data_IF_102541383387
#
_entry.id   IF_102541383387
#
_cell.length_a   1.000
_cell.length_b   1.000
_cell.length_c   1.000
_cell.angle_alpha   90.00
_cell.angle_beta   90.00
_cell.angle_gamma   90.00
#
_symmetry.space_group_name_H-M   'P 1'
#
loop_
_entity.id
_entity.type
_entity.pdbx_description
1 polymer ?
#
# COMPACT_ATOMS: atom_id res chain seq x y z
N UNK A 1 11.12 -6.08 38.55
CA UNK A 1 11.42 -4.21 38.36
C UNK A 1 12.59 -4.24 37.18
N UNK A 2 12.64 -3.78 36.15
CA UNK A 2 13.89 -3.48 35.79
C UNK A 2 13.96 -2.23 35.16
N UNK A 3 14.29 -1.08 35.34
CA UNK A 3 14.06 0.33 35.15
C UNK A 3 14.91 0.52 33.77
N UNK A 4 14.34 0.41 33.03
CA UNK A 4 14.29 1.40 31.61
C UNK A 4 14.33 2.74 31.44
N UNK A 5 15.17 3.25 31.31
CA UNK A 5 15.33 4.84 31.13
C UNK A 5 15.41 5.25 29.89
N UNK A 6 13.86 5.61 29.19
CA UNK A 6 13.79 6.45 28.07
C UNK A 6 14.11 7.75 27.94
N UNK A 7 15.43 8.03 27.23
CA UNK A 7 16.07 8.65 26.79
C UNK A 7 15.71 9.46 25.19
N UNK A 8 14.64 9.72 25.32
CA UNK A 8 14.17 10.54 23.92
C UNK A 8 14.75 11.83 23.71
N UNK A 9 16.11 12.12 22.82
CA UNK A 9 16.20 13.45 22.56
C UNK A 9 16.46 13.60 20.99
N UNK A 10 15.70 14.48 20.72
CA UNK A 10 15.73 14.70 19.44
C UNK A 10 16.65 15.96 19.16
N UNK A 11 17.24 15.85 17.64
CA UNK A 11 17.93 16.30 16.96
C UNK A 11 18.77 15.82 16.08
N UNK A 12 19.19 15.67 14.98
CA UNK A 12 20.27 14.66 13.83
C UNK A 12 20.45 16.14 13.26
N UNK A 13 22.10 16.34 13.50
CA UNK A 13 22.45 17.36 12.30
C UNK A 13 23.30 16.65 11.10
N UNK A 14 22.22 17.31 9.69
CA UNK A 14 21.97 16.91 8.50
C UNK A 14 23.15 17.93 7.64
N UNK A 15 24.37 17.23 7.24
CA UNK A 15 25.27 17.94 6.27
C UNK A 15 25.00 17.37 5.27
N UNK A 16 23.60 17.60 4.45
CA UNK A 16 23.16 17.71 3.05
C UNK A 16 22.71 19.04 2.31
N UNK A 17 23.69 19.60 1.72
CA UNK A 17 23.73 20.18 0.74
C UNK A 17 24.53 20.13 -0.22
N UNK A 18 25.20 19.67 -1.14
CA UNK A 18 25.84 19.87 -2.43
C UNK A 18 24.94 20.49 -3.60
N UNK A 19 24.70 21.49 -3.37
CA UNK A 19 24.22 22.49 -4.20
C UNK A 19 22.79 22.53 -4.61
N UNK A 20 21.81 23.20 -3.98
CA UNK A 20 20.65 23.38 -4.36
C UNK A 20 19.57 22.63 -3.51
N UNK A 21 18.64 24.41 -3.08
CA UNK A 21 17.61 23.50 -2.44
C UNK A 21 17.75 23.83 -0.54
N UNK A 22 17.34 24.63 0.15
CA UNK A 22 17.28 24.90 1.81
C UNK A 22 16.69 24.36 2.41
N UNK A 23 17.40 23.38 2.73
CA UNK A 23 16.61 22.09 3.55
C UNK A 23 17.85 22.88 5.18
N UNK A 24 16.83 23.08 6.29
CA UNK A 24 17.34 23.71 7.27
C UNK A 24 19.17 22.78 7.81
N UNK A 25 19.70 22.92 8.63
CA UNK A 25 21.25 22.19 9.09
C UNK A 25 21.09 21.28 10.10
N UNK A 26 19.63 21.06 10.30
CA UNK A 26 19.29 20.14 11.12
C UNK A 26 17.99 19.56 10.31
N UNK A 27 18.44 18.57 10.73
CA UNK A 27 16.82 17.48 10.47
C UNK A 27 16.52 16.60 11.92
N UNK A 28 14.83 16.24 12.23
CA UNK A 28 14.57 15.42 12.24
C UNK A 28 14.15 14.05 11.86
N UNK A 29 14.82 13.05 12.56
CA UNK A 29 14.96 11.95 11.29
C UNK A 29 14.20 10.66 12.34
N UNK A 30 13.64 9.59 12.05
CA UNK A 30 13.48 8.43 12.41
C UNK A 30 14.50 7.15 12.04
N UNK A 31 15.26 7.41 13.25
CA UNK A 31 17.03 6.51 13.75
C UNK A 31 16.66 5.29 13.92
N UNK A 32 17.45 4.42 12.74
CA UNK A 32 17.40 2.90 13.39
C UNK A 32 18.61 2.71 13.75
N UNK A 33 18.29 2.04 14.92
CA UNK A 33 19.45 1.48 16.01
C UNK A 33 19.52 0.40 16.46
N UNK A 34 19.74 -0.09 15.15
CA UNK A 34 20.54 -1.72 15.29
C UNK A 34 21.58 -2.29 14.88
N UNK A 35 22.14 -2.32 13.46
CA UNK A 35 23.35 -2.41 13.34
C UNK A 35 23.98 -0.26 13.10
N UNK A 36 25.57 -0.26 12.50
CA UNK A 36 25.81 0.95 12.34
C UNK A 36 27.24 1.06 11.67
N UNK A 37 27.13 1.50 10.75
CA UNK A 37 28.26 2.20 9.85
C UNK A 37 29.38 2.74 10.64
N UNK A 38 30.50 1.91 11.27
CA UNK A 38 31.94 2.22 11.78
C UNK A 38 33.04 2.72 11.12
N UNK A 39 33.23 2.35 10.08
CA UNK A 39 33.84 2.65 9.08
C UNK A 39 33.73 2.62 7.48
N UNK A 40 33.72 3.93 6.86
CA UNK A 40 32.85 3.85 5.71
C UNK A 40 34.43 2.91 4.54
N UNK A 41 34.01 2.38 3.54
CA UNK A 41 34.80 1.79 2.40
C UNK A 41 35.50 2.73 1.73
N UNK A 42 36.50 2.57 1.03
CA UNK A 42 37.28 3.66 0.24
C UNK A 42 36.49 4.07 -0.66
N UNK A 43 36.82 5.91 -1.13
CA UNK A 43 36.17 6.56 -2.21
C UNK A 43 34.84 7.09 -1.77
N UNK A 44 33.94 6.75 -0.02
CA UNK A 44 33.08 7.23 0.23
C UNK A 44 32.96 7.91 1.33
N UNK A 45 32.23 9.63 1.06
CA UNK A 45 31.82 10.03 2.21
C UNK A 45 30.97 10.23 3.08
N UNK A 46 31.17 10.71 4.76
CA UNK A 46 30.08 11.08 5.44
C UNK A 46 28.91 11.92 4.63
N UNK A 47 28.08 11.84 4.49
CA UNK A 47 26.96 13.03 4.27
C UNK A 47 26.36 13.24 5.49
N UNK A 48 26.32 12.50 6.51
CA UNK A 48 24.97 13.07 7.82
C UNK A 48 25.79 12.03 8.85
N UNK A 49 25.48 13.08 10.31
CA UNK A 49 26.09 12.02 11.80
C UNK A 49 25.18 12.60 12.42
N UNK A 50 24.46 11.62 13.80
CA UNK A 50 23.62 12.07 14.72
C UNK A 50 24.55 12.91 15.71
N UNK A 51 23.92 13.76 16.86
CA UNK A 51 24.41 13.60 17.35
C UNK A 51 25.31 13.24 18.24
N UNK A 52 24.90 11.91 18.48
CA UNK A 52 25.60 10.76 19.50
C UNK A 52 27.08 10.45 18.05
N UNK A 53 27.24 10.73 17.24
CA UNK A 53 28.51 10.55 15.93
C UNK A 53 28.36 9.76 15.51
N UNK A 54 27.17 8.99 15.19
CA UNK A 54 26.51 7.55 14.54
C UNK A 54 27.00 8.47 13.00
N UNK A 55 27.16 7.41 12.25
CA UNK A 55 27.00 8.06 10.63
C UNK A 55 25.74 7.63 9.99
N UNK A 56 24.91 9.27 10.28
CA UNK A 56 23.68 8.85 9.34
C UNK A 56 23.31 8.59 8.10
N UNK A 57 24.13 9.36 7.07
CA UNK A 57 23.64 9.40 5.89
C UNK A 57 25.58 9.14 5.29
N UNK A 58 26.16 8.59 4.11
CA UNK A 58 27.29 8.47 3.30
C UNK A 58 26.80 8.19 2.36
N UNK A 59 27.73 8.77 1.06
CA UNK A 59 27.50 9.08 -0.28
C UNK A 59 29.08 8.53 -0.96
N UNK A 60 28.89 8.05 -2.27
CA UNK A 60 29.69 7.92 -3.38
C UNK A 60 29.45 8.56 -4.27
N UNK A 61 29.68 9.61 -5.10
CA UNK A 61 28.96 10.28 -6.11
C UNK A 61 29.27 9.93 -7.45
N UNK A 62 30.57 9.54 -7.39
CA UNK A 62 31.27 8.67 -8.56
C UNK A 62 30.73 7.16 -9.19
N UNK A 63 29.98 6.24 -8.02
CA UNK A 63 29.38 5.06 -7.74
C UNK A 63 28.53 5.36 -8.03
N UNK A 64 27.30 6.68 -8.03
CA UNK A 64 25.61 6.68 -7.73
C UNK A 64 25.07 5.98 -6.41
N UNK A 65 26.01 5.74 -5.35
CA UNK A 65 25.49 4.86 -3.76
C UNK A 65 25.52 6.04 -2.82
N UNK A 66 24.23 5.44 -2.57
CA UNK A 66 24.31 6.42 -0.96
C UNK A 66 23.43 5.53 0.10
N UNK A 67 23.55 5.67 1.23
CA UNK A 67 23.29 4.61 2.26
C UNK A 67 22.71 5.84 3.57
N UNK A 68 21.64 5.29 3.82
CA UNK A 68 20.76 6.19 5.02
C UNK A 68 20.77 5.43 6.02
N UNK A 69 21.19 5.35 7.42
CA UNK A 69 20.54 4.96 8.54
C UNK A 69 19.28 4.87 9.41
N UNK A 70 18.53 5.81 8.66
CA UNK A 70 17.50 6.55 8.96
C UNK A 70 16.27 5.97 8.28
N UNK A 71 15.10 5.95 8.34
CA UNK A 71 14.06 5.94 7.36
C UNK A 71 13.62 6.91 6.85
N UNK A 72 13.59 7.45 5.78
CA UNK A 72 13.07 8.72 5.10
C UNK A 72 11.59 8.51 4.91
N UNK A 73 11.03 7.10 4.23
CA UNK A 73 9.73 6.58 4.48
C UNK A 73 8.57 6.60 5.43
N UNK A 74 9.15 7.39 6.64
CA UNK A 74 8.02 7.63 7.79
C UNK A 74 7.62 8.89 7.72
N UNK A 75 6.18 9.28 8.38
CA UNK A 75 6.58 10.77 8.75
C UNK A 75 7.02 11.36 9.89
N UNK A 76 7.88 10.67 10.12
CA UNK A 76 8.46 10.96 11.72
C UNK A 76 9.84 11.82 11.16
N UNK A 77 10.18 11.38 10.12
CA UNK A 77 11.14 11.73 9.24
C UNK A 77 10.52 13.53 8.56
N UNK A 78 11.02 14.59 8.82
CA UNK A 78 10.48 15.78 8.96
C UNK A 78 10.13 16.03 7.45
N UNK A 79 11.83 15.78 6.81
CA UNK A 79 12.33 15.65 5.78
C UNK A 79 12.34 14.77 4.65
N UNK A 80 12.10 13.22 5.06
CA UNK A 80 12.19 12.51 4.38
C UNK A 80 11.51 12.35 2.85
N UNK A 81 10.26 12.94 2.65
CA UNK A 81 9.42 12.55 1.50
C UNK A 81 10.90 13.53 0.54
N UNK A 82 11.66 14.75 1.01
CA UNK A 82 12.09 15.63 0.15
C UNK A 82 13.32 14.76 -0.20
N UNK A 83 13.85 13.80 0.94
CA UNK A 83 15.17 13.19 0.68
C UNK A 83 14.79 12.25 -0.73
N UNK A 84 13.77 11.56 -0.50
CA UNK A 84 13.33 10.25 -1.57
C UNK A 84 13.08 10.98 -2.74
N UNK A 85 12.42 12.36 -2.84
CA UNK A 85 12.04 12.98 -4.25
C UNK A 85 13.71 13.32 -4.75
N UNK A 86 14.79 14.45 -4.13
CA UNK A 86 15.88 14.35 -4.43
C UNK A 86 16.54 13.55 -5.37
N UNK A 87 16.96 12.23 -4.37
CA UNK A 87 17.16 10.96 -4.95
C UNK A 87 16.67 10.65 -6.23
N UNK A 88 15.27 10.67 -6.26
CA UNK A 88 14.48 10.05 -7.80
C UNK A 88 15.02 11.15 -8.68
N UNK A 89 14.74 12.54 -8.82
CA UNK A 89 14.64 13.42 -9.26
C UNK A 89 15.62 14.15 -9.97
N UNK A 90 16.55 14.14 -8.82
CA UNK A 90 17.55 14.95 -9.10
C UNK A 90 18.93 14.31 -9.38
N UNK A 91 18.93 13.08 -8.73
CA UNK A 91 19.96 12.15 -8.70
C UNK A 91 19.93 11.07 -9.72
N UNK A 92 18.67 10.54 -9.87
CA UNK A 92 18.50 9.21 -10.92
C UNK A 92 17.99 9.77 -11.83
N UNK A 93 17.21 10.99 -12.16
CA UNK A 93 17.07 12.06 -12.93
C UNK A 93 15.48 11.27 -13.89
N UNK A 94 14.60 10.47 -12.77
CA UNK A 94 13.19 10.11 -13.15
C UNK A 94 12.66 10.93 -13.31
N UNK A 95 11.70 11.21 -14.19
CA UNK A 95 10.56 12.09 -14.74
C UNK A 95 9.40 11.84 -13.67
N UNK A 96 8.62 12.70 -12.93
CA UNK A 96 7.17 12.70 -12.78
C UNK A 96 6.30 12.53 -13.53
N UNK A 97 5.99 11.32 -13.86
CA UNK A 97 5.14 11.60 -15.56
C UNK A 97 4.01 10.28 -15.19
N UNK A 98 4.65 9.59 -13.55
CA UNK A 98 3.75 8.61 -13.49
C UNK A 98 2.07 8.91 -12.75
N UNK A 99 1.38 8.83 -13.80
CA UNK A 99 0.00 9.66 -13.61
C UNK A 99 -1.49 8.39 -13.58
N UNK A 100 -2.02 8.06 -12.49
CA UNK A 100 -3.16 7.25 -12.71
C UNK A 100 -4.17 6.82 -13.93
N UNK A 101 -4.08 8.13 -14.26
CA UNK A 101 -4.76 8.05 -15.55
C UNK A 101 -4.20 7.28 -16.62
N UNK A 102 -3.47 7.22 -16.98
CA UNK A 102 -2.64 6.41 -17.63
C UNK A 102 -2.03 4.98 -17.10
N UNK A 103 -2.31 4.61 -16.31
CA UNK A 103 -2.42 3.31 -15.63
C UNK A 103 -3.54 3.22 -16.17
N UNK A 104 -4.95 3.88 -15.50
CA UNK A 104 -6.76 3.36 -16.34
C UNK A 104 -6.58 3.15 -17.31
N UNK A 105 -6.09 3.96 -18.61
CA UNK A 105 -6.09 2.98 -19.97
C UNK A 105 -5.29 2.48 -20.35
N UNK A 106 -4.34 1.99 -19.76
CA UNK A 106 -3.28 0.76 -20.14
C UNK A 106 -3.71 -0.26 -19.32
N UNK A 107 -4.76 -0.03 -18.35
CA UNK A 107 -5.11 -1.77 -17.80
C UNK A 107 -6.73 -2.06 -18.73
N UNK A 108 -7.15 -0.82 -18.76
CA UNK A 108 -8.58 -1.33 -20.21
C UNK A 108 -7.93 -1.62 -21.13
N UNK A 109 -7.08 -1.35 -21.78
CA UNK A 109 -6.35 -2.13 -23.35
C UNK A 109 -6.20 -3.58 -23.01
N UNK A 110 -5.29 -3.57 -21.79
CA UNK A 110 -5.33 -4.91 -21.27
C UNK A 110 -5.69 -5.82 -21.16
N UNK A 111 -7.03 -5.32 -20.61
CA UNK A 111 -8.49 -6.36 -19.80
C UNK A 111 -9.17 -6.95 -21.63
N UNK A 112 -8.81 -5.09 -22.26
CA UNK A 112 -9.82 -5.77 -23.18
C UNK A 112 -8.89 -6.59 -24.21
N UNK A 113 -7.37 -6.72 -24.64
CA UNK A 113 -6.88 -7.73 -25.13
C UNK A 113 -6.64 -9.32 -24.39
N UNK A 114 -7.50 -9.66 -22.95
CA UNK A 114 -7.31 -10.64 -22.92
C UNK A 114 -8.97 -11.38 -22.61
N UNK A 115 -9.66 -10.98 -23.18
CA UNK A 115 -10.76 -10.77 -22.89
C UNK A 115 -11.76 -10.64 -24.12
N UNK A 116 -11.93 -12.00 -24.87
CA UNK A 116 -12.54 -12.45 -26.69
C UNK A 116 -13.84 -11.57 -26.39
N UNK A 117 -13.97 -11.21 -27.84
CA UNK A 117 -15.29 -10.14 -28.06
C UNK A 117 -16.61 -11.00 -27.33
N UNK A 118 -16.79 -12.24 -27.33
CA UNK A 118 -18.07 -12.81 -26.70
C UNK A 118 -17.80 -13.62 -25.80
N UNK A 119 -16.48 -13.33 -24.71
CA UNK A 119 -16.52 -14.10 -23.53
C UNK A 119 -16.71 -12.83 -22.31
N UNK A 120 -17.97 -13.29 -21.22
CA UNK A 120 -17.85 -12.92 -20.39
C UNK A 120 -17.11 -13.43 -19.19
N UNK A 121 -17.37 -12.02 -18.14
CA UNK A 121 -16.68 -12.34 -16.83
C UNK A 121 -17.28 -12.48 -15.64
N UNK A 122 -16.68 -13.49 -14.82
CA UNK A 122 -17.54 -13.13 -13.26
C UNK A 122 -16.32 -12.78 -12.21
N UNK A 123 -17.03 -11.93 -11.63
CA UNK A 123 -16.20 -10.95 -10.40
C UNK A 123 -16.98 -10.90 -9.01
N UNK A 124 -16.42 -11.36 -7.93
CA UNK A 124 -16.92 -11.35 -6.81
C UNK A 124 -16.72 -10.23 -5.92
N UNK A 125 -17.67 -9.64 -5.72
CA UNK A 125 -17.61 -8.67 -4.80
C UNK A 125 -17.50 -8.80 -3.52
N UNK A 126 -17.11 -8.59 -2.76
CA UNK A 126 -16.99 -8.68 -1.35
C UNK A 126 -17.62 -7.33 -0.67
N UNK A 127 -17.72 -6.10 -0.85
CA UNK A 127 -17.93 -4.75 -0.35
C UNK A 127 -16.60 -4.28 -0.42
N UNK A 128 -15.36 -4.44 0.19
CA UNK A 128 -14.09 -4.19 -0.29
C UNK A 128 -13.71 -3.27 -1.35
N UNK A 129 -12.77 -2.28 -1.29
CA UNK A 129 -12.52 -1.39 -1.95
C UNK A 129 -11.96 -2.05 -3.33
N UNK A 130 -10.58 -2.77 -3.02
CA UNK A 130 -10.06 -3.64 -3.74
C UNK A 130 -11.14 -4.24 -5.15
N UNK A 131 -12.25 -5.34 -4.41
CA UNK A 131 -12.77 -5.84 -5.43
C UNK A 131 -13.93 -4.97 -6.48
N UNK A 132 -14.09 -3.74 -5.60
CA UNK A 132 -14.50 -2.86 -6.36
C UNK A 132 -14.16 -2.04 -7.33
N UNK A 133 -13.01 -1.83 -7.35
CA UNK A 133 -12.22 -0.80 -8.45
C UNK A 133 -11.88 -2.12 -9.28
N UNK A 134 -11.34 -3.02 -9.72
CA UNK A 134 -11.50 -4.03 -10.13
C UNK A 134 -12.75 -4.57 -11.26
N UNK A 135 -13.73 -4.56 -10.70
CA UNK A 135 -15.19 -4.83 -11.00
C UNK A 135 -15.74 -3.41 -11.80
N UNK A 136 -14.85 -2.19 -11.66
CA UNK A 136 -15.43 -1.07 -12.39
C UNK A 136 -14.63 -0.65 -13.39
N UNK A 137 -13.19 -1.30 -13.46
CA UNK A 137 -12.20 -1.35 -14.38
C UNK A 137 -12.28 -2.42 -15.05
N UNK A 138 -12.79 -3.18 -15.02
CA UNK A 138 -13.83 -4.32 -15.80
C UNK A 138 -14.94 -4.13 -16.67
N UNK A 139 -15.69 -3.21 -15.87
CA UNK A 139 -17.04 -2.97 -16.28
C UNK A 139 -17.09 -2.01 -17.24
N UNK A 140 -15.53 -0.73 -17.29
CA UNK A 140 -15.04 0.36 -17.91
C UNK A 140 -14.61 -0.64 -19.52
N UNK A 141 -14.23 -1.83 -19.10
CA UNK A 141 -13.54 -1.94 -20.39
C UNK A 141 -14.66 -2.95 -21.37
N UNK A 142 -15.48 -3.75 -20.67
CA UNK A 142 -16.25 -4.95 -21.61
C UNK A 142 -17.49 -4.84 -20.96
N UNK A 143 -18.26 -3.75 -20.08
CA UNK A 143 -19.71 -3.08 -20.26
C UNK A 143 -20.12 -4.47 -19.28
N UNK A 144 -21.02 -4.84 -19.98
CA UNK A 144 -22.84 -5.47 -19.22
C UNK A 144 -22.13 -7.18 -19.56
N UNK A 145 -21.19 -7.12 -20.20
CA UNK A 145 -20.02 -8.76 -20.21
C UNK A 145 -19.54 -9.09 -18.84
N UNK A 146 -19.31 -8.08 -17.85
CA UNK A 146 -19.15 -8.36 -16.50
C UNK A 146 -20.63 -8.74 -15.37
N UNK A 147 -20.58 -9.87 -15.10
CA UNK A 147 -21.59 -10.35 -14.01
C UNK A 147 -20.83 -10.40 -13.09
N UNK A 148 -21.49 -9.28 -11.86
CA UNK A 148 -20.62 -9.49 -10.55
C UNK A 148 -21.33 -10.39 -9.32
N UNK A 149 -20.91 -11.11 -8.97
CA UNK A 149 -21.52 -11.37 -7.22
C UNK A 149 -21.26 -10.82 -6.29
N UNK A 150 -22.50 -10.71 -5.74
CA UNK A 150 -22.17 -10.49 -4.14
C UNK A 150 -23.00 -10.97 -3.04
N UNK A 151 -21.99 -11.63 -2.20
CA UNK A 151 -22.80 -12.83 -1.09
C UNK A 151 -23.41 -12.03 0.25
N UNK A 152 -24.31 -12.03 0.43
CA UNK A 152 -24.59 -11.60 1.94
C UNK A 152 -24.48 -12.97 3.17
N UNK A 153 -23.55 -13.21 3.54
CA UNK A 153 -23.25 -14.44 4.50
C UNK A 153 -23.73 -13.98 5.84
N UNK A 154 -25.34 -13.16 6.18
CA UNK A 154 -25.32 -13.25 7.31
C UNK A 154 -24.39 -12.11 8.37
N UNK A 155 -23.27 -11.78 8.61
CA UNK A 155 -22.18 -11.46 9.40
C UNK A 155 -21.40 -10.54 8.96
N UNK A 156 -21.95 -9.53 7.77
CA UNK A 156 -21.69 -8.31 7.84
C UNK A 156 -22.11 -7.27 8.62
N UNK A 157 -21.52 -5.88 8.71
CA UNK A 157 -21.40 -4.74 9.68
C UNK A 157 -23.38 -4.70 9.65
N UNK A 158 -23.55 -3.59 10.31
CA UNK A 158 -24.99 -3.18 10.42
C UNK A 158 -25.73 -2.42 9.07
N UNK A 159 -26.49 -2.79 8.35
CA UNK A 159 -26.67 -1.86 7.54
C UNK A 159 -25.88 -1.94 6.16
N UNK A 160 -25.13 -3.18 6.16
CA UNK A 160 -23.59 -3.02 5.28
C UNK A 160 -24.35 -3.63 3.81
N UNK A 161 -24.90 -4.24 4.16
CA UNK A 161 -25.50 -4.99 2.40
C UNK A 161 -26.39 -3.63 1.87
N UNK A 162 -27.26 -2.98 2.23
CA UNK A 162 -28.06 -2.04 1.65
C UNK A 162 -27.31 -0.63 1.40
N UNK A 163 -25.95 -0.67 1.80
CA UNK A 163 -24.82 0.35 1.92
C UNK A 163 -24.25 0.25 0.51
N UNK A 164 -23.75 -0.85 0.56
CA UNK A 164 -23.20 -1.45 -0.41
C UNK A 164 -23.75 -1.94 -1.83
N UNK A 165 -25.06 -2.38 -1.78
CA UNK A 165 -25.62 -2.32 -3.03
C UNK A 165 -26.22 -0.98 -3.68
N UNK A 166 -26.24 -0.50 -2.70
CA UNK A 166 -26.80 1.03 -2.87
C UNK A 166 -25.64 1.67 -4.33
N UNK A 167 -24.13 1.81 -3.87
CA UNK A 167 -23.01 2.19 -4.51
C UNK A 167 -22.70 1.62 -5.46
N UNK A 168 -23.01 -0.01 -5.81
CA UNK A 168 -22.53 -0.44 -7.06
C UNK A 168 -23.70 -0.35 -7.79
N UNK A 169 -25.23 -0.37 -7.92
CA UNK A 169 -26.17 -0.03 -8.34
C UNK A 169 -26.51 1.19 -8.75
N UNK A 170 -26.54 2.53 -8.23
CA UNK A 170 -26.74 3.85 -8.44
C UNK A 170 -25.45 4.32 -8.10
N UNK A 171 -24.40 4.65 -7.74
CA UNK A 171 -23.17 5.19 -7.82
C UNK A 171 -22.36 4.78 -9.18
N UNK A 172 -22.09 3.24 -9.68
CA UNK A 172 -21.47 2.91 -9.97
C UNK A 172 -21.71 1.70 -11.65
N UNK A 173 -23.33 1.89 -10.87
CA UNK A 173 -23.64 1.21 -12.23
C UNK A 173 -23.02 0.06 -12.58
N UNK A 174 -23.03 -1.00 -11.74
CA UNK A 174 -22.16 -2.26 -11.81
C UNK A 174 -23.51 -3.30 -11.91
N UNK A 175 -23.43 -4.27 -12.56
CA UNK A 175 -24.08 -5.64 -13.54
C UNK A 175 -23.48 -6.42 -11.74
N UNK A 176 -24.67 -6.01 -10.98
CA UNK A 176 -24.41 -7.19 -9.24
C UNK A 176 -25.45 -7.77 -9.30
N UNK A 177 -25.14 -9.32 -8.84
CA UNK A 177 -26.46 -9.89 -8.13
C UNK A 177 -26.16 -10.11 -6.75
N UNK A 178 -27.27 -9.74 -6.13
CA UNK A 178 -26.75 -9.77 -4.72
C UNK A 178 -27.55 -11.19 -4.28
N UNK A 179 -26.63 -12.29 -3.75
CA UNK A 179 -26.94 -13.66 -3.10
C UNK A 179 -27.13 -13.57 -1.64
N UNK A 180 -28.50 -13.62 -1.23
CA UNK A 180 -28.40 -14.14 0.48
C UNK A 180 -28.06 -15.67 0.78
N UNK A 181 -26.99 -15.41 1.43
CA UNK A 181 -26.51 -16.77 2.35
C UNK A 181 -26.52 -17.15 3.98
N UNK A 182 -27.27 -16.44 4.55
CA UNK A 182 -27.30 -15.96 5.75
C UNK A 182 -27.35 -17.48 6.45
N UNK A 183 -28.91 -17.84 6.06
CA UNK A 183 -28.93 -19.42 6.82
C UNK A 183 -28.03 -20.71 6.12
N UNK A 184 -27.53 -20.41 4.96
CA UNK A 184 -26.31 -21.08 4.92
C UNK A 184 -25.03 -21.50 5.64
N UNK A 185 -24.74 -20.11 5.76
CA UNK A 185 -23.47 -19.76 6.94
C UNK A 185 -23.81 -20.05 8.34
N UNK A 186 -24.95 -19.86 9.38
CA UNK A 186 -25.56 -19.82 10.47
C UNK A 186 -25.84 -21.57 10.57
N UNK A 187 -26.51 -21.86 9.61
CA UNK A 187 -26.65 -23.81 9.55
C UNK A 187 -25.02 -24.42 10.06
N UNK A 188 -23.77 -23.99 9.65
CA UNK A 188 -22.90 -24.40 9.34
C UNK A 188 -21.85 -23.98 10.52
N UNK A 189 -22.41 -22.86 10.99
CA UNK A 189 -21.08 -22.31 11.76
C UNK A 189 -22.19 -22.75 13.39
N UNK A 190 -23.20 -23.55 13.44
CA UNK A 190 -24.19 -24.17 14.13
C UNK A 190 -22.61 -25.14 14.97
N UNK A 191 -22.50 -24.59 15.91
CA UNK A 191 -21.47 -25.72 16.88
C UNK A 191 -19.99 -25.66 16.76
N UNK A 192 -19.66 -25.00 15.99
CA UNK A 192 -18.14 -24.58 16.10
C UNK A 192 -17.53 -23.99 16.72
N UNK A 193 -16.73 -24.43 17.38
CA UNK A 193 -16.08 -23.98 18.31
C UNK A 193 -14.29 -23.08 18.18
N UNK A 194 -14.00 -23.84 17.85
CA UNK A 194 -12.44 -23.74 17.44
C UNK A 194 -12.61 -22.66 16.10
N UNK A 195 -11.34 -21.95 16.84
CA UNK A 195 -11.21 -20.76 15.25
C UNK A 195 -10.80 -20.35 14.06
N UNK A 196 -10.25 -21.96 14.51
CA UNK A 196 -9.70 -22.65 12.85
C UNK A 196 -10.66 -23.23 11.89
N UNK A 197 -11.63 -24.20 12.73
CA UNK A 197 -12.41 -25.09 11.98
C UNK A 197 -13.94 -23.68 11.83
N UNK A 198 -13.99 -22.55 12.49
CA UNK A 198 -14.91 -21.39 11.60
C UNK A 198 -13.63 -20.94 10.68
N UNK A 199 -12.60 -20.89 10.62
CA UNK A 199 -12.28 -19.95 9.22
C UNK A 199 -12.26 -20.91 8.31
N UNK A 200 -12.29 -22.42 8.57
CA UNK A 200 -12.15 -23.22 7.37
C UNK A 200 -14.10 -23.36 6.62
N UNK A 201 -14.76 -23.60 7.88
CA UNK A 201 -15.99 -23.15 7.23
C UNK A 201 -16.19 -21.69 6.19
N UNK A 202 -15.59 -21.16 6.56
CA UNK A 202 -15.75 -19.59 6.15
C UNK A 202 -15.27 -19.93 4.57
N UNK A 203 -13.90 -19.89 4.49
CA UNK A 203 -13.18 -20.20 3.63
C UNK A 203 -13.77 -21.44 2.65
N UNK A 204 -14.79 -22.26 3.40
CA UNK A 204 -15.28 -23.55 2.34
C UNK A 204 -16.89 -23.25 1.93
N UNK A 205 -17.35 -22.18 2.03
CA UNK A 205 -18.40 -21.52 1.59
C UNK A 205 -18.12 -20.44 0.78
N UNK A 206 -17.32 -19.71 0.67
CA UNK A 206 -16.81 -18.77 -0.01
C UNK A 206 -16.37 -19.29 -1.16
N UNK A 207 -15.72 -20.27 -1.17
CA UNK A 207 -15.23 -20.80 -2.75
C UNK A 207 -15.97 -21.54 -3.24
N UNK A 208 -17.15 -21.62 -2.66
CA UNK A 208 -17.90 -22.82 -3.78
C UNK A 208 -19.43 -21.94 -4.28
N UNK A 209 -18.82 -20.63 -4.52
CA UNK A 209 -19.35 -19.73 -5.58
C UNK A 209 -18.04 -18.84 -6.02
#
# INVERSE_FOLDING_TARGET
>A
MGRWRSGFREGIWCWWVGGGVGVEEEQVVWMSHGDEVVRLPEGFEVAARSVQGAVAAFENRGRRVYGLQYHPEVTHSTHGMETLRHFLIDICGVTADWKMQDVLDEEIKVIKGMVGTDEHVICALSGGVDSTVAATLVHKAIGDRLHCIFVDNGLLRYKERERVMATFESDLHLPVTCVDASDRFFSKLKGARPRNEKKNYWKRIHLCF
#
